data_IF_690128919083
#
_entry.id   IF_690128919083
#
_cell.length_a   1.000
_cell.length_b   1.000
_cell.length_c   1.000
_cell.angle_alpha   90.00
_cell.angle_beta   90.00
_cell.angle_gamma   90.00
#
_symmetry.space_group_name_H-M   'P 1'
#
loop_
_entity.id
_entity.type
_entity.pdbx_description
1 polymer ?
#
# COMPACT_ATOMS: atom_id res chain seq x y z
N UNK A 1 18.99 -56.15 -58.50
CA UNK A 1 17.86 -54.96 -57.87
C UNK A 1 18.35 -54.75 -56.77
N UNK A 2 19.50 -54.12 -56.14
CA UNK A 2 20.48 -53.62 -54.92
C UNK A 2 19.38 -52.78 -53.95
N UNK A 3 18.94 -52.87 -53.19
CA UNK A 3 18.27 -52.57 -52.00
C UNK A 3 19.36 -51.15 -51.07
N UNK A 4 19.20 -49.62 -51.14
CA UNK A 4 19.62 -49.18 -50.18
C UNK A 4 19.30 -49.05 -49.21
N UNK A 5 19.34 -49.42 -48.10
CA UNK A 5 19.02 -49.21 -46.62
C UNK A 5 19.17 -47.98 -46.64
N UNK A 6 18.64 -46.49 -46.01
CA UNK A 6 18.54 -45.57 -45.36
C UNK A 6 19.42 -45.68 -44.08
N UNK A 7 20.68 -45.06 -43.48
CA UNK A 7 20.78 -45.42 -42.25
C UNK A 7 20.53 -44.40 -41.37
N UNK A 8 19.19 -44.48 -40.73
CA UNK A 8 18.92 -43.04 -39.57
C UNK A 8 19.89 -42.81 -38.51
N UNK A 9 20.53 -41.75 -38.47
CA UNK A 9 21.18 -41.52 -37.95
C UNK A 9 20.54 -40.88 -36.54
N UNK A 10 20.21 -41.42 -35.48
CA UNK A 10 19.26 -40.92 -34.24
C UNK A 10 20.27 -39.57 -32.92
N UNK A 11 19.99 -38.07 -33.43
CA UNK A 11 20.68 -37.52 -32.59
C UNK A 11 20.12 -37.73 -30.87
N UNK A 12 20.81 -38.25 -30.40
CA UNK A 12 20.59 -38.11 -28.98
C UNK A 12 21.26 -37.03 -28.65
N UNK A 13 20.41 -36.11 -28.44
CA UNK A 13 20.16 -34.77 -27.66
C UNK A 13 20.53 -35.35 -26.10
N UNK A 14 21.70 -34.91 -25.83
CA UNK A 14 22.16 -34.98 -24.28
C UNK A 14 20.87 -34.03 -23.22
N UNK A 15 20.42 -34.16 -22.65
CA UNK A 15 20.09 -33.24 -21.38
C UNK A 15 21.36 -32.35 -21.22
N UNK A 16 21.12 -31.21 -21.54
CA UNK A 16 22.02 -29.97 -21.10
C UNK A 16 21.44 -29.83 -19.25
N UNK A 17 22.23 -30.15 -18.50
CA UNK A 17 22.48 -30.13 -17.11
C UNK A 17 22.58 -28.83 -17.11
N UNK A 18 21.63 -27.76 -15.94
CA UNK A 18 22.25 -26.52 -15.67
C UNK A 18 23.60 -26.46 -15.38
N UNK A 19 24.49 -26.06 -15.16
CA UNK A 19 25.73 -25.81 -14.53
C UNK A 19 25.08 -25.24 -13.17
N UNK A 20 26.26 -25.73 -12.39
CA UNK A 20 25.99 -25.25 -10.86
C UNK A 20 25.93 -23.71 -10.49
N UNK A 21 25.30 -22.80 -9.61
CA UNK A 21 25.67 -21.56 -9.95
C UNK A 21 27.12 -21.45 -8.76
N UNK A 22 27.89 -20.32 -9.57
CA UNK A 22 29.25 -19.92 -9.34
C UNK A 22 29.43 -19.77 -7.32
N UNK A 23 30.22 -19.89 -6.72
CA UNK A 23 30.03 -19.65 -4.92
C UNK A 23 30.24 -18.22 -4.80
N UNK A 24 31.03 -17.23 -5.78
CA UNK A 24 30.99 -15.92 -5.35
C UNK A 24 29.55 -15.56 -5.73
N UNK A 25 28.79 -15.91 -7.42
CA UNK A 25 27.91 -15.28 -7.51
C UNK A 25 26.92 -15.54 -6.72
N UNK A 26 26.80 -16.89 -5.89
CA UNK A 26 25.78 -17.53 -4.97
C UNK A 26 25.67 -16.18 -3.76
N UNK A 27 26.56 -16.27 -3.15
CA UNK A 27 27.11 -15.26 -1.87
C UNK A 27 26.83 -14.11 -2.19
N UNK A 28 27.44 -13.23 -3.61
CA UNK A 28 26.43 -12.22 -3.79
C UNK A 28 24.85 -11.72 -4.10
N UNK A 29 24.05 -13.08 -4.55
CA UNK A 29 22.57 -12.78 -4.64
C UNK A 29 22.25 -13.41 -2.92
N UNK A 30 22.78 -13.72 -2.24
CA UNK A 30 22.33 -13.66 -1.06
C UNK A 30 22.78 -12.47 0.30
N UNK A 31 23.31 -11.86 0.06
CA UNK A 31 24.10 -10.88 0.37
C UNK A 31 23.28 -9.37 0.30
N UNK A 32 22.41 -9.33 -1.03
CA UNK A 32 21.75 -8.98 -1.89
C UNK A 32 20.52 -8.28 -0.33
N UNK A 33 20.73 -6.96 -0.10
CA UNK A 33 19.80 -6.29 1.06
C UNK A 33 18.26 -6.00 0.66
N UNK A 34 18.31 -6.16 -0.83
CA UNK A 34 16.85 -6.00 -1.29
C UNK A 34 16.23 -6.62 -1.78
N UNK A 35 15.11 -7.23 -2.23
CA UNK A 35 14.95 -7.83 -3.66
C UNK A 35 15.23 -6.93 -4.74
N UNK A 36 15.41 -5.72 -5.40
CA UNK A 36 16.05 -4.99 -6.32
C UNK A 36 17.41 -4.91 -6.59
N UNK A 37 17.71 -5.11 -5.87
CA UNK A 37 19.42 -5.39 -5.73
C UNK A 37 19.65 -6.96 -5.99
N UNK A 38 19.17 -7.73 -5.36
CA UNK A 38 19.27 -9.10 -5.91
C UNK A 38 18.61 -9.15 -7.17
N UNK A 39 17.91 -8.60 -7.73
CA UNK A 39 17.15 -8.84 -9.33
C UNK A 39 18.29 -8.14 -10.31
N UNK A 40 19.06 -7.03 -9.82
CA UNK A 40 20.10 -6.21 -10.44
C UNK A 40 21.23 -7.30 -10.30
N UNK A 41 22.06 -7.82 -9.44
CA UNK A 41 22.85 -9.04 -9.58
C UNK A 41 22.62 -10.02 -9.51
N UNK A 42 21.38 -10.60 -9.75
CA UNK A 42 20.75 -12.23 -10.96
C UNK A 42 20.82 -11.67 -12.03
N UNK A 43 21.03 -10.24 -12.53
CA UNK A 43 20.55 -9.79 -13.79
C UNK A 43 21.96 -9.82 -14.94
N UNK A 44 22.73 -9.38 -14.11
CA UNK A 44 24.41 -9.58 -13.88
C UNK A 44 24.74 -10.69 -14.15
N UNK A 45 24.58 -11.40 -13.58
CA UNK A 45 25.35 -13.36 -12.59
C UNK A 45 24.41 -13.99 -14.29
N UNK A 46 23.49 -13.79 -14.10
CA UNK A 46 22.88 -14.65 -15.82
C UNK A 46 23.53 -14.57 -16.90
N UNK A 47 24.02 -12.93 -17.00
CA UNK A 47 24.62 -12.49 -18.52
C UNK A 47 26.32 -13.27 -18.17
N UNK A 48 26.70 -13.20 -17.56
CA UNK A 48 28.03 -13.70 -17.03
C UNK A 48 28.06 -15.12 -17.36
N UNK A 49 27.26 -16.01 -16.48
CA UNK A 49 27.22 -17.11 -15.99
C UNK A 49 25.54 -17.90 -16.96
N UNK A 50 26.01 -17.63 -18.42
CA UNK A 50 24.70 -17.96 -18.98
C UNK A 50 24.47 -19.55 -18.90
N UNK A 51 24.92 -20.03 -18.43
CA UNK A 51 25.18 -21.77 -18.05
C UNK A 51 24.00 -22.11 -16.84
N UNK A 52 24.64 -21.38 -15.95
CA UNK A 52 23.99 -21.53 -14.63
C UNK A 52 22.58 -20.36 -14.68
N UNK A 53 21.99 -19.74 -15.55
CA UNK A 53 21.32 -18.84 -15.91
C UNK A 53 19.68 -20.15 -14.97
N UNK A 54 19.42 -20.51 -15.61
CA UNK A 54 18.43 -21.58 -15.11
C UNK A 54 18.50 -21.72 -13.38
N UNK A 55 19.14 -21.91 -12.91
CA UNK A 55 19.91 -22.10 -11.41
C UNK A 55 19.75 -21.13 -10.68
N UNK A 56 20.23 -19.50 -11.10
CA UNK A 56 19.81 -18.59 -10.64
C UNK A 56 18.46 -18.16 -10.67
N UNK A 57 17.84 -18.71 -11.66
CA UNK A 57 15.91 -18.31 -11.65
C UNK A 57 15.21 -19.01 -10.24
N UNK A 58 15.92 -19.99 -10.47
CA UNK A 58 15.28 -21.11 -9.66
C UNK A 58 15.46 -20.97 -8.04
N UNK A 59 16.53 -20.34 -7.82
CA UNK A 59 17.04 -20.09 -6.47
C UNK A 59 16.15 -18.46 -5.96
N UNK A 60 16.33 -17.48 -7.30
CA UNK A 60 15.64 -16.44 -6.74
C UNK A 60 13.92 -16.68 -6.37
N UNK A 61 13.24 -17.70 -7.48
CA UNK A 61 11.85 -18.16 -7.08
C UNK A 61 11.87 -18.84 -6.13
N UNK A 62 12.88 -19.63 -4.77
CA UNK A 62 12.94 -20.01 -4.09
C UNK A 62 12.77 -19.04 -2.82
N UNK A 63 14.02 -18.29 -3.01
CA UNK A 63 13.92 -17.06 -2.46
C UNK A 63 12.88 -16.44 -1.96
N UNK A 64 11.73 -15.72 -3.21
CA UNK A 64 11.09 -14.82 -3.08
C UNK A 64 9.52 -15.70 -2.70
N UNK A 65 9.68 -16.80 -3.00
CA UNK A 65 8.51 -17.83 -2.44
C UNK A 65 8.58 -17.86 -1.31
N UNK A 66 9.45 -18.28 -0.71
CA UNK A 66 10.12 -18.02 1.12
C UNK A 66 10.04 -16.72 1.68
N UNK A 67 9.92 -15.70 1.27
CA UNK A 67 9.58 -14.58 2.08
C UNK A 67 7.98 -14.57 1.25
N UNK A 68 7.45 -14.50 0.54
CA UNK A 68 6.21 -14.48 0.58
C UNK A 68 5.41 -15.87 1.71
N UNK A 69 5.54 -16.61 1.91
CA UNK A 69 5.72 -17.57 3.08
C UNK A 69 5.73 -17.04 4.72
N UNK A 70 7.20 -16.75 5.01
CA UNK A 70 7.47 -16.11 5.73
C UNK A 70 6.65 -14.31 6.23
N UNK A 71 6.32 -13.99 5.20
CA UNK A 71 5.44 -12.59 5.04
C UNK A 71 3.51 -13.26 5.67
N UNK A 72 3.11 -14.52 4.76
CA UNK A 72 1.68 -15.01 5.26
C UNK A 72 1.18 -15.27 6.63
N UNK A 73 3.19 -15.92 7.01
CA UNK A 73 2.91 -16.54 8.13
C UNK A 73 2.81 -15.19 9.24
N UNK A 74 3.87 -14.54 9.01
CA UNK A 74 3.37 -12.76 10.20
C UNK A 74 2.19 -11.92 9.86
N UNK A 75 1.34 -12.74 8.64
CA UNK A 75 0.76 -11.79 8.71
C UNK A 75 -0.62 -12.52 9.56
N UNK A 76 -0.39 -13.83 9.29
CA UNK A 76 -1.46 -14.43 9.65
C UNK A 76 -1.40 -15.06 11.53
N UNK A 77 -0.10 -14.97 11.89
CA UNK A 77 0.19 -15.10 13.67
C UNK A 77 -0.35 -13.26 14.49
N UNK A 78 -0.44 -12.44 13.54
CA UNK A 78 -0.79 -10.97 14.41
C UNK A 78 -2.15 -11.00 14.98
N UNK A 79 -1.95 -10.28 16.13
CA UNK A 79 -2.60 -10.48 17.00
C UNK A 79 -3.90 -8.90 16.55
N UNK A 80 -4.56 -8.93 17.23
CA UNK A 80 -5.57 -7.58 17.33
C UNK A 80 -4.76 -6.20 17.56
N UNK A 81 -3.51 -5.71 18.34
CA UNK A 81 -3.06 -4.87 18.56
C UNK A 81 -1.41 -4.51 17.86
N UNK A 82 -1.21 -6.40 17.17
CA UNK A 82 0.32 -6.32 16.01
C UNK A 82 -0.12 -6.12 15.30
N UNK A 83 1.11 -5.41 14.90
CA UNK A 83 0.79 -4.84 12.92
C UNK A 83 0.85 -3.64 12.58
N UNK A 84 -0.06 -2.98 13.77
CA UNK A 84 0.23 -1.76 13.39
C UNK A 84 1.23 -0.65 13.24
N UNK A 85 0.82 0.40 11.89
CA UNK A 85 2.45 1.20 11.66
C UNK A 85 1.18 2.65 11.55
N UNK A 86 2.31 3.63 11.51
CA UNK A 86 1.51 4.55 11.30
C UNK A 86 2.37 6.30 11.69
N UNK A 87 1.86 7.46 11.52
CA UNK A 87 2.22 8.32 12.19
C UNK A 87 1.74 9.11 13.05
N UNK A 88 2.28 10.54 13.34
CA UNK A 88 1.48 11.35 14.13
C UNK A 88 2.10 12.54 13.94
N UNK A 89 1.60 13.76 13.51
CA UNK A 89 2.44 14.94 13.92
C UNK A 89 1.56 16.22 14.73
N UNK A 90 1.99 16.68 15.48
CA UNK A 90 1.92 18.07 16.25
C UNK A 90 2.34 19.37 16.06
N UNK A 91 2.00 20.31 15.91
CA UNK A 91 2.14 21.59 15.88
C UNK A 91 1.73 22.71 16.35
N UNK A 92 1.85 23.68 17.46
CA UNK A 92 1.19 24.86 18.10
C UNK A 92 2.47 25.97 17.64
N UNK A 93 1.36 27.23 18.24
CA UNK A 93 1.71 28.20 18.08
C UNK A 93 1.33 29.29 18.81
N UNK A 94 2.33 30.06 19.49
CA UNK A 94 1.76 31.32 20.45
C UNK A 94 1.85 32.46 19.78
N UNK A 95 1.41 33.45 19.18
CA UNK A 95 1.91 34.87 19.49
C UNK A 95 1.28 36.03 19.88
N UNK A 96 1.73 36.89 20.58
CA UNK A 96 1.58 38.09 21.59
C UNK A 96 2.09 38.97 20.93
N UNK A 97 1.47 40.39 20.97
CA UNK A 97 1.31 41.54 20.83
C UNK A 97 0.34 42.07 20.84
N UNK A 98 0.07 43.36 19.88
CA UNK A 98 -1.57 44.07 19.22
C UNK A 98 -2.57 42.90 19.11
N UNK A 99 -2.11 41.46 18.70
CA UNK A 99 -3.21 40.68 18.80
C UNK A 99 -2.79 39.48 19.19
N UNK A 100 -3.43 38.62 20.19
CA UNK A 100 -3.21 37.34 20.17
C UNK A 100 -3.53 36.61 19.79
N UNK A 101 -2.76 35.77 19.19
CA UNK A 101 -3.06 34.55 18.57
C UNK A 101 -2.24 33.20 18.84
N UNK A 102 -3.33 31.88 19.12
CA UNK A 102 -2.69 30.30 19.72
C UNK A 102 -3.68 29.57 18.73
N UNK A 103 -2.54 28.16 18.15
CA UNK A 103 -3.04 27.54 17.80
C UNK A 103 -2.62 26.03 18.00
N UNK A 104 -3.47 25.03 17.66
CA UNK A 104 -2.69 24.00 17.85
C UNK A 104 -3.25 23.09 17.05
N UNK A 105 -2.57 22.04 16.25
CA UNK A 105 -2.69 20.73 14.97
C UNK A 105 -2.15 20.10 15.56
N UNK A 106 -3.03 18.92 15.49
CA UNK A 106 -2.59 17.32 15.76
C UNK A 106 -3.25 16.50 14.48
N UNK A 107 -2.38 15.46 13.92
CA UNK A 107 -2.85 14.38 13.06
C UNK A 107 -2.32 13.36 13.53
N UNK A 108 -2.95 11.93 13.11
CA UNK A 108 -2.87 10.49 13.52
C UNK A 108 -2.81 9.90 12.37
N UNK A 109 -2.34 9.06 11.71
CA UNK A 109 -2.72 8.01 10.65
C UNK A 109 -1.96 6.82 10.88
N UNK A 110 -3.10 5.75 11.62
CA UNK A 110 -2.77 4.32 11.82
C UNK A 110 -3.18 3.30 10.58
N UNK A 111 -2.34 2.65 10.44
CA UNK A 111 -2.58 1.40 9.07
C UNK A 111 -2.34 -0.08 9.86
N UNK A 112 -3.04 -0.84 9.86
CA UNK A 112 -2.90 -2.21 10.12
C UNK A 112 -3.19 -3.05 8.41
N UNK A 113 -2.33 -3.92 8.13
CA UNK A 113 -2.11 -4.92 7.41
C UNK A 113 -2.15 -6.53 7.71
N UNK A 114 -3.35 -7.22 8.06
CA UNK A 114 -3.04 -8.52 7.96
C UNK A 114 -3.60 -9.22 6.35
N UNK A 115 -3.99 -10.94 6.70
CA UNK A 115 -3.86 -11.24 5.59
C UNK A 115 -4.94 -11.00 4.90
N UNK A 116 -6.19 -11.19 5.31
CA UNK A 116 -7.44 -10.91 4.45
C UNK A 116 -8.23 -9.12 4.57
N UNK A 117 -7.76 -8.37 5.70
CA UNK A 117 -8.10 -7.29 6.14
C UNK A 117 -6.67 -6.35 6.17
N UNK A 118 -6.86 -4.69 5.36
CA UNK A 118 -6.37 -3.44 5.75
C UNK A 118 -7.51 -3.08 6.61
N UNK A 119 -6.76 -2.20 7.57
CA UNK A 119 -7.53 -0.96 8.21
C UNK A 119 -6.96 -0.10 8.45
N UNK A 120 -7.68 1.66 7.99
CA UNK A 120 -6.92 2.50 8.32
C UNK A 120 -7.92 3.44 9.17
N UNK A 121 -7.07 4.21 10.12
CA UNK A 121 -7.79 5.01 11.08
C UNK A 121 -6.90 6.60 10.87
N UNK A 122 -7.98 7.24 10.99
CA UNK A 122 -7.07 8.85 10.78
C UNK A 122 -8.18 9.95 12.03
N UNK A 123 -6.98 10.58 12.81
CA UNK A 123 -7.30 11.55 13.36
C UNK A 123 -7.04 13.06 13.26
N UNK A 124 -7.79 14.00 12.88
CA UNK A 124 -7.65 15.32 13.22
C UNK A 124 -7.56 16.30 14.08
N UNK A 125 -7.17 16.80 14.49
CA UNK A 125 -7.66 18.25 15.19
C UNK A 125 -6.73 19.35 14.88
N UNK A 126 -7.86 20.18 14.74
CA UNK A 126 -7.10 21.53 14.24
C UNK A 126 -7.96 22.72 15.12
N UNK A 127 -7.42 23.80 16.06
CA UNK A 127 -7.83 24.70 16.19
C UNK A 127 -6.87 26.15 16.36
N UNK A 128 -7.52 26.82 16.67
CA UNK A 128 -6.75 27.94 16.78
C UNK A 128 -7.94 29.47 16.45
N UNK A 129 -7.46 29.88 17.84
CA UNK A 129 -7.90 31.43 18.46
C UNK A 129 -7.37 32.15 18.40
N UNK A 130 -7.98 33.80 17.89
CA UNK A 130 -7.82 35.23 17.41
C UNK A 130 -8.16 35.85 18.42
N UNK A 131 -7.03 36.81 19.75
CA UNK A 131 -8.06 37.50 20.79
C UNK A 131 -9.34 36.90 21.38
N UNK A 132 -9.11 35.92 21.82
CA UNK A 132 -10.00 34.97 22.24
C UNK A 132 -11.16 34.63 22.14
N UNK A 133 -11.07 34.59 20.89
CA UNK A 133 -12.27 33.65 19.75
C UNK A 133 -11.74 33.06 19.02
N UNK A 134 -12.39 31.76 19.22
CA UNK A 134 -11.87 30.79 17.88
C UNK A 134 -12.55 31.22 16.61
N UNK A 135 -11.15 31.14 16.02
CA UNK A 135 -10.98 31.33 13.93
C UNK A 135 -11.02 29.88 13.45
N UNK A 136 -10.49 29.10 14.27
CA UNK A 136 -10.70 27.69 13.54
C UNK A 136 -11.07 26.77 14.27
N UNK A 137 -12.25 25.37 14.16
CA UNK A 137 -12.37 24.58 15.12
C UNK A 137 -12.89 23.36 13.96
N UNK A 138 -11.70 22.69 14.00
CA UNK A 138 -11.92 21.04 13.42
C UNK A 138 -11.57 20.28 13.77
N UNK A 139 -12.38 18.76 13.66
CA UNK A 139 -12.05 17.73 14.00
C UNK A 139 -12.34 16.83 13.15
N UNK A 140 -11.67 16.06 13.11
CA UNK A 140 -11.68 14.58 12.19
C UNK A 140 -11.45 13.21 12.49
N UNK A 141 -12.46 12.13 12.41
CA UNK A 141 -12.08 11.00 13.01
C UNK A 141 -12.84 9.82 11.55
N UNK A 142 -11.95 9.33 10.86
CA UNK A 142 -12.36 8.35 9.68
C UNK A 142 -11.53 6.82 10.29
N UNK A 143 -12.09 6.04 9.94
CA UNK A 143 -11.88 4.97 9.69
C UNK A 143 -12.55 4.21 8.47
N UNK A 144 -11.12 3.35 7.62
CA UNK A 144 -11.53 2.58 6.42
C UNK A 144 -11.16 1.09 6.77
N UNK A 145 -11.74 -0.13 6.45
CA UNK A 145 -11.41 -1.38 6.51
C UNK A 145 -12.08 -1.73 5.06
N UNK A 146 -10.60 -2.94 4.63
CA UNK A 146 -10.84 -3.61 3.79
C UNK A 146 -11.06 -4.72 3.89
N UNK A 147 -11.41 -5.46 3.39
CA UNK A 147 -11.43 -6.99 3.04
C UNK A 147 -10.96 -7.17 2.03
N UNK A 148 -9.66 -7.75 1.93
CA UNK A 148 -9.17 -8.53 0.52
C UNK A 148 -10.00 -10.04 0.47
N UNK A 149 -10.74 -10.21 -0.37
CA UNK A 149 -11.25 -11.40 -1.08
C UNK A 149 -10.87 -12.01 -2.16
N UNK A 150 -9.82 -11.40 -3.00
CA UNK A 150 -9.23 -12.15 -3.98
C UNK A 150 -7.37 -11.19 -3.77
N UNK A 151 -7.30 -12.11 -4.52
CA UNK A 151 -5.23 -10.38 -4.84
C UNK A 151 -5.21 -9.09 -5.44
N UNK A 152 -6.76 -9.42 -6.28
CA UNK A 152 -6.69 -7.67 -6.42
C UNK A 152 -8.06 -6.89 -6.46
N UNK A 153 -9.26 -7.94 -5.96
CA UNK A 153 -10.52 -7.50 -5.68
C UNK A 153 -10.84 -7.57 -4.00
N UNK A 154 -11.35 -6.16 -3.56
CA UNK A 154 -12.15 -6.16 -2.27
C UNK A 154 -12.80 -5.34 -2.14
N UNK A 155 -13.71 -5.75 -0.46
CA UNK A 155 -14.53 -4.81 -0.57
C UNK A 155 -14.26 -3.87 0.95
N UNK A 156 -14.94 -2.31 0.54
CA UNK A 156 -14.49 -1.32 0.99
C UNK A 156 -15.63 -1.10 2.23
N UNK A 157 -15.06 -0.84 3.59
CA UNK A 157 -16.50 0.15 4.82
C UNK A 157 -15.48 1.73 4.96
N UNK A 158 -16.19 2.10 4.70
CA UNK A 158 -15.59 3.89 5.21
C UNK A 158 -16.11 4.59 6.11
N UNK A 159 -16.28 4.68 7.07
CA UNK A 159 -16.85 5.74 8.21
C UNK A 159 -15.66 7.06 8.99
N UNK A 160 -16.67 8.15 8.38
CA UNK A 160 -16.07 9.38 8.90
C UNK A 160 -17.05 10.01 9.77
N UNK A 161 -16.50 10.79 10.83
CA UNK A 161 -17.18 11.64 11.52
C UNK A 161 -16.31 12.77 11.38
N UNK A 162 -16.66 13.94 11.25
CA UNK A 162 -16.06 15.14 10.95
C UNK A 162 -17.03 16.61 11.83
N UNK A 163 -16.38 17.34 12.28
CA UNK A 163 -16.59 18.92 12.81
C UNK A 163 -16.44 19.76 12.36
N UNK A 164 -16.81 20.91 11.94
CA UNK A 164 -16.33 22.20 10.88
C UNK A 164 -16.97 23.34 11.25
N UNK A 165 -17.32 24.03 12.39
CA UNK A 165 -18.06 25.11 12.95
C UNK A 165 -17.93 25.74 11.41
N UNK A 166 -16.56 26.64 11.03
CA UNK A 166 -16.43 27.63 10.06
C UNK A 166 -16.93 27.09 8.74
N UNK A 167 -17.04 25.77 8.20
CA UNK A 167 -17.56 25.38 6.77
C UNK A 167 -18.95 24.64 7.21
N UNK A 168 -19.49 25.82 8.10
CA UNK A 168 -21.16 25.80 8.24
C UNK A 168 -21.92 25.03 8.58
N UNK A 169 -21.16 23.34 8.91
CA UNK A 169 -21.70 22.36 9.60
C UNK A 169 -21.32 22.38 11.00
N UNK A 170 -22.32 22.10 12.21
CA UNK A 170 -21.68 21.38 13.12
C UNK A 170 -20.93 20.16 13.71
N UNK A 171 -22.11 19.10 12.76
CA UNK A 171 -21.12 17.55 12.41
C UNK A 171 -21.87 17.16 11.23
N UNK A 172 -20.65 16.30 10.67
CA UNK A 172 -20.65 15.16 9.63
C UNK A 172 -20.95 14.08 10.10
N UNK A 173 -21.68 13.10 9.47
CA UNK A 173 -20.92 11.77 9.70
C UNK A 173 -21.30 11.05 7.97
N UNK A 174 -20.55 10.39 7.17
CA UNK A 174 -20.13 9.66 6.43
C UNK A 174 -20.11 8.63 6.47
N UNK A 175 -20.82 7.68 5.95
CA UNK A 175 -20.72 6.24 5.56
C UNK A 175 -20.66 5.82 4.30
N UNK A 176 -19.53 4.80 3.56
CA UNK A 176 -19.60 4.33 2.47
C UNK A 176 -19.60 3.20 2.74
N UNK A 177 -19.81 2.14 1.66
CA UNK A 177 -19.28 0.82 1.02
C UNK A 177 -19.25 0.53 -0.28
N UNK A 178 -18.46 0.25 -0.80
CA UNK A 178 -18.14 -0.34 -1.68
C UNK A 178 -17.29 -1.63 -2.29
N UNK A 179 -16.86 -1.47 -3.65
CA UNK A 179 -15.65 -2.60 -4.21
C UNK A 179 -14.84 -1.96 -4.54
N UNK A 180 -13.61 -2.39 -4.32
CA UNK A 180 -12.21 -2.01 -4.94
C UNK A 180 -11.61 -2.48 -6.00
N UNK A 181 -10.15 -2.66 -6.79
CA UNK A 181 -9.65 -3.29 -7.37
C UNK A 181 -8.91 -3.04 -7.95
N UNK A 182 -7.36 -3.61 -7.68
CA UNK A 182 -5.81 -2.98 -7.88
C UNK A 182 -6.32 -3.25 -9.72
N UNK A 183 -6.28 -2.19 -10.44
CA UNK A 183 -6.08 -2.61 -12.09
C UNK A 183 -4.25 -2.45 -12.51
N UNK A 184 -3.35 -1.81 -12.07
CA UNK A 184 -1.83 -2.51 -11.57
C UNK A 184 -1.48 -2.85 -10.11
N UNK A 185 -0.86 -3.69 -10.26
CA UNK A 185 -0.53 -4.79 -8.97
C UNK A 185 1.58 -5.16 -9.40
N UNK A 186 2.12 -4.66 -9.68
CA UNK A 186 3.71 -4.87 -10.21
C UNK A 186 4.38 -4.05 -8.78
N UNK A 187 5.86 -5.11 -9.09
CA UNK A 187 6.60 -4.50 -7.46
C UNK A 187 6.84 -3.33 -7.66
N UNK A 188 6.90 -2.46 -8.62
CA UNK A 188 7.25 -1.04 -8.49
C UNK A 188 5.93 0.15 -8.66
N UNK A 189 4.88 -0.29 -9.33
CA UNK A 189 3.75 0.24 -9.21
C UNK A 189 2.62 -0.12 -8.75
N UNK A 190 1.45 -0.03 -8.07
CA UNK A 190 0.09 -0.20 -7.71
C UNK A 190 -0.35 0.70 -7.88
N UNK A 191 -1.72 0.77 -8.83
CA UNK A 191 -2.99 1.53 -8.84
C UNK A 191 -3.72 0.68 -8.61
N UNK A 192 -4.72 1.09 -7.61
CA UNK A 192 -6.02 0.94 -7.40
C UNK A 192 -7.41 2.00 -7.11
N UNK A 193 -8.53 1.50 -7.76
CA UNK A 193 -9.67 1.88 -7.85
C UNK A 193 -10.82 1.73 -6.87
N UNK A 194 -11.62 2.13 -5.92
CA UNK A 194 -12.88 2.05 -5.68
C UNK A 194 -13.74 2.90 -5.49
N UNK A 195 -14.98 2.45 -5.30
CA UNK A 195 -16.29 3.30 -5.48
C UNK A 195 -17.48 2.34 -5.01
N UNK A 196 -18.38 3.23 -4.63
CA UNK A 196 -19.69 2.65 -3.88
C UNK A 196 -20.44 4.27 -3.74
N UNK A 197 -21.77 3.42 -3.09
CA UNK A 197 -22.68 4.39 -2.51
C UNK A 197 -22.25 4.77 -1.34
N UNK A 198 -22.62 6.15 -0.65
CA UNK A 198 -22.27 6.90 0.67
C UNK A 198 -23.97 7.27 1.06
N UNK A 199 -23.69 7.56 2.21
CA UNK A 199 -24.40 8.42 2.90
C UNK A 199 -23.86 9.17 3.82
N UNK A 200 -24.63 10.26 3.64
CA UNK A 200 -23.93 11.39 4.49
C UNK A 200 -25.11 12.33 5.09
N UNK A 201 -24.74 12.34 6.92
CA UNK A 201 -25.78 13.07 7.47
C UNK A 201 -25.04 14.06 7.66
N UNK A 202 -25.28 15.83 7.92
CA UNK A 202 -24.96 16.59 8.05
C UNK A 202 -25.94 17.47 8.78
N UNK A 203 -25.29 18.06 9.77
CA UNK A 203 -26.03 18.75 10.95
C UNK A 203 -25.38 20.33 10.75
N UNK A 204 -26.47 21.01 10.18
CA UNK A 204 -25.78 22.40 9.82
C UNK A 204 -25.81 23.14 11.36
N UNK A 205 -24.69 24.48 11.23
CA UNK A 205 -24.90 25.19 12.79
C UNK A 205 -26.12 25.79 12.59
N UNK A 206 -27.16 26.01 11.99
CA UNK A 206 -28.72 26.56 12.08
C UNK A 206 -29.27 25.28 12.27
N UNK A 207 -29.39 24.36 12.93
CA UNK A 207 -30.39 23.68 13.33
C UNK A 207 -30.34 22.79 12.31
N UNK A 208 -30.66 22.84 11.30
CA UNK A 208 -30.72 21.97 10.47
C UNK A 208 -30.06 20.72 9.93
N UNK A 209 -30.62 19.88 9.61
CA UNK A 209 -30.41 18.56 9.51
C UNK A 209 -30.42 17.68 8.08
N UNK A 210 -29.46 17.17 7.07
CA UNK A 210 -30.15 17.04 5.82
C UNK A 210 -29.33 15.55 5.66
N UNK A 211 -29.96 14.48 5.45
CA UNK A 211 -29.52 13.43 5.06
C UNK A 211 -29.32 12.65 3.85
N UNK A 212 -28.60 12.83 2.99
CA UNK A 212 -27.86 12.81 1.71
C UNK A 212 -27.49 11.85 1.07
N UNK A 213 -27.86 10.74 0.17
CA UNK A 213 -27.30 9.73 -0.75
C UNK A 213 -26.08 10.41 -1.62
N UNK A 214 -24.84 9.68 -1.64
CA UNK A 214 -23.73 10.16 -2.41
C UNK A 214 -22.74 8.93 -3.20
N UNK A 215 -22.36 9.18 -3.88
CA UNK A 215 -21.48 7.90 -4.34
C UNK A 215 -19.58 8.91 -3.88
N UNK A 216 -18.95 7.45 -3.70
CA UNK A 216 -17.75 7.49 -3.54
C UNK A 216 -17.38 6.84 -5.00
N UNK A 217 -15.88 7.61 -4.90
CA UNK A 217 -14.51 7.35 -5.81
C UNK A 217 -13.22 7.17 -5.11
N UNK A 218 -12.56 6.58 -5.05
CA UNK A 218 -11.35 6.45 -4.91
C UNK A 218 -9.97 6.35 -5.53
N UNK A 219 -8.90 6.90 -5.67
CA UNK A 219 -7.71 6.72 -6.42
C UNK A 219 -6.60 6.51 -5.73
N UNK A 220 -5.79 5.07 -5.68
CA UNK A 220 -4.76 5.18 -5.12
C UNK A 220 -3.77 4.84 -5.77
N UNK A 221 -2.66 5.45 -6.01
CA UNK A 221 -1.14 5.47 -6.74
C UNK A 221 -0.39 5.51 -6.02
N UNK A 222 0.37 4.51 -6.37
CA UNK A 222 1.92 4.37 -5.18
C UNK A 222 2.91 3.69 -6.44
N UNK A 223 4.15 4.38 -6.75
CA UNK A 223 4.77 4.23 -7.88
C UNK A 223 6.29 4.28 -7.02
N UNK A 224 7.10 3.45 -7.09
CA UNK A 224 8.71 3.78 -6.43
C UNK A 224 9.27 3.76 -8.15
N UNK A 225 9.83 5.26 -8.75
CA UNK A 225 10.29 5.37 -9.53
C UNK A 225 11.88 4.76 -9.27
N UNK A 226 12.51 5.14 -8.46
CA UNK A 226 13.55 4.50 -7.83
C UNK A 226 13.93 4.45 -6.62
N UNK A 227 15.41 4.25 -5.79
CA UNK A 227 15.59 3.68 -4.78
C UNK A 227 15.42 5.27 -3.88
N UNK A 228 15.31 6.05 -4.04
CA UNK A 228 15.32 7.50 -3.62
C UNK A 228 14.26 8.40 -4.05
N UNK A 229 13.32 7.70 -4.95
CA UNK A 229 12.05 8.55 -5.15
C UNK A 229 10.70 7.43 -5.16
N UNK A 230 10.25 7.79 -4.38
CA UNK A 230 8.53 7.35 -4.64
C UNK A 230 7.30 7.88 -4.74
N UNK A 231 5.96 8.07 -5.47
CA UNK A 231 5.36 9.06 -5.58
C UNK A 231 4.46 8.02 -4.69
N UNK A 232 3.55 8.48 -4.17
CA UNK A 232 2.30 8.39 -3.58
C UNK A 232 1.40 9.21 -3.82
N UNK A 233 -0.02 8.65 -4.54
CA UNK A 233 -1.41 9.31 -4.62
C UNK A 233 -2.75 9.08 -3.77
N UNK A 234 -3.81 9.93 -2.97
CA UNK A 234 -4.77 9.17 -2.75
C UNK A 234 -5.40 10.48 -2.82
N UNK A 235 -6.83 9.83 -3.79
CA UNK A 235 -7.89 10.92 -4.00
C UNK A 235 -9.09 10.28 -3.50
#
# INVERSE_FOLDING_TARGET
MRSFLPLALAFLATPAFAEPIPSAVEAMIDAAASPEERAVVAGIAKKTNPASAAEIDAKLSAINAAAAKAREEKLASQGFLDGWSGQGEAGGFISTGNTRNRGVAVGVSLTKESRSWKHALRGIVDYQEDNGVASRERYFAGYEGNWKFSSRAYALLALSWERDRFTGFSSRFTQAIGLGYRVVDTPNLTIAVDGGPALRQTRFINGITDNSVAARAGLNAKWQINDMLNFTQAA
#
